data_IF_787353862075
#
_entry.id   IF_787353862075
#
_cell.length_a   1.000
_cell.length_b   1.000
_cell.length_c   1.000
_cell.angle_alpha   90.00
_cell.angle_beta   90.00
_cell.angle_gamma   90.00
#
_symmetry.space_group_name_H-M   'P 1'
#
loop_
_entity.id
_entity.type
_entity.pdbx_description
1 polymer ?
#
# COMPACT_ATOMS: atom_id res chain seq x y z
N UNK A 1 14.40 -20.42 48.70
CA UNK A 1 13.91 -21.43 47.42
C UNK A 1 13.48 -20.39 46.18
N UNK A 2 13.87 -19.89 45.47
CA UNK A 2 13.72 -19.12 44.08
C UNK A 2 13.20 -19.80 43.09
N UNK A 3 12.37 -20.20 42.53
CA UNK A 3 12.34 -20.46 41.16
C UNK A 3 12.41 -20.00 40.13
N UNK A 4 14.03 -19.95 39.61
CA UNK A 4 14.43 -19.01 38.08
C UNK A 4 13.51 -19.60 37.37
N UNK A 5 12.40 -18.80 36.31
CA UNK A 5 11.59 -19.04 35.41
C UNK A 5 12.60 -19.30 33.79
N UNK A 6 12.56 -20.74 33.48
CA UNK A 6 12.93 -21.23 32.28
C UNK A 6 12.19 -20.18 31.45
N UNK A 7 12.88 -19.39 30.41
CA UNK A 7 12.61 -18.45 29.42
C UNK A 7 12.51 -19.10 28.18
N UNK A 8 11.72 -20.04 27.81
CA UNK A 8 11.83 -20.55 26.29
C UNK A 8 12.15 -20.50 25.19
N UNK A 9 13.02 -20.58 25.14
CA UNK A 9 13.84 -20.22 23.49
C UNK A 9 13.25 -20.98 22.47
N UNK A 10 12.78 -19.89 21.92
CA UNK A 10 12.70 -19.67 20.68
C UNK A 10 13.63 -20.56 19.77
N UNK A 11 13.19 -21.26 18.65
CA UNK A 11 14.28 -22.31 17.62
C UNK A 11 15.35 -20.98 17.32
N UNK A 12 16.29 -21.76 17.94
CA UNK A 12 17.73 -21.28 17.97
C UNK A 12 18.33 -20.90 16.30
N UNK A 13 17.30 -21.55 15.66
CA UNK A 13 17.83 -21.77 14.07
C UNK A 13 17.68 -20.67 13.09
N UNK A 14 17.04 -19.57 13.82
CA UNK A 14 16.71 -18.51 13.08
C UNK A 14 17.58 -17.16 13.47
N UNK A 15 18.62 -17.20 14.11
CA UNK A 15 19.77 -16.65 14.64
C UNK A 15 20.53 -16.71 13.73
N UNK A 16 21.45 -15.53 13.07
CA UNK A 16 22.76 -15.55 12.03
C UNK A 16 23.85 -15.96 12.65
N UNK A 17 24.39 -16.93 12.43
CA UNK A 17 25.63 -18.01 13.12
C UNK A 17 26.72 -17.26 12.70
N UNK A 18 26.74 -16.22 11.63
CA UNK A 18 27.89 -15.36 11.68
C UNK A 18 28.02 -14.24 12.34
N UNK A 19 26.34 -13.88 13.08
CA UNK A 19 26.24 -12.57 13.71
C UNK A 19 26.53 -12.90 15.54
N UNK A 20 26.02 -14.38 15.52
CA UNK A 20 26.32 -15.18 16.67
C UNK A 20 26.40 -16.45 17.33
N UNK A 21 28.00 -16.63 16.85
CA UNK A 21 28.98 -17.75 16.16
C UNK A 21 28.57 -18.40 17.60
N UNK A 22 29.15 -18.13 19.41
CA UNK A 22 28.51 -18.51 20.41
C UNK A 22 27.47 -18.91 20.81
N UNK A 23 26.02 -18.49 20.13
CA UNK A 23 24.75 -19.41 20.45
C UNK A 23 25.02 -21.03 19.99
N UNK A 24 25.74 -20.68 18.01
CA UNK A 24 25.96 -21.92 17.67
C UNK A 24 26.92 -22.95 17.93
N UNK A 25 28.03 -21.93 18.93
CA UNK A 25 28.74 -22.69 19.57
C UNK A 25 28.48 -23.22 20.88
N UNK A 26 27.21 -22.98 21.88
CA UNK A 26 26.88 -23.19 23.00
C UNK A 26 27.89 -22.61 24.22
N UNK A 27 28.74 -21.46 23.77
CA UNK A 27 30.00 -20.69 24.57
C UNK A 27 29.20 -19.09 24.74
N UNK A 28 30.18 -18.67 25.91
CA UNK A 28 30.11 -17.00 26.20
C UNK A 28 30.64 -16.28 25.30
N UNK A 29 30.09 -15.19 24.60
CA UNK A 29 31.15 -14.37 23.51
C UNK A 29 31.81 -13.81 24.25
N UNK A 30 33.01 -13.76 24.09
CA UNK A 30 34.33 -12.22 23.97
C UNK A 30 33.49 -11.11 23.93
N UNK A 31 34.62 -10.11 24.82
CA UNK A 31 34.51 -8.60 24.20
C UNK A 31 33.82 -8.30 22.56
N UNK A 32 34.98 -8.76 21.94
CA UNK A 32 35.09 -8.40 20.42
C UNK A 32 33.81 -8.76 19.35
N UNK A 33 33.41 -9.86 20.12
CA UNK A 33 32.11 -11.14 19.53
C UNK A 33 31.15 -10.32 19.88
N UNK A 34 30.92 -10.06 20.70
CA UNK A 34 29.58 -8.66 21.80
C UNK A 34 29.73 -7.40 20.88
N UNK A 35 31.05 -6.60 20.62
CA UNK A 35 30.82 -5.57 20.01
C UNK A 35 30.50 -5.51 18.67
N UNK A 36 30.78 -6.62 17.66
CA UNK A 36 31.11 -6.85 16.83
C UNK A 36 29.31 -7.21 15.97
N UNK A 37 29.25 -8.00 17.08
CA UNK A 37 27.24 -8.65 16.65
C UNK A 37 26.48 -7.39 17.18
N UNK A 38 26.73 -6.05 18.60
CA UNK A 38 26.30 -5.19 18.36
C UNK A 38 25.88 -4.18 17.47
N UNK A 39 27.02 -3.82 16.96
CA UNK A 39 27.26 -3.24 15.43
C UNK A 39 26.80 -3.56 14.48
N UNK A 40 26.97 -4.72 13.80
CA UNK A 40 26.39 -5.73 13.12
C UNK A 40 24.77 -5.71 13.02
N UNK A 41 24.12 -5.64 14.18
CA UNK A 41 22.78 -5.46 14.62
C UNK A 41 22.06 -4.17 14.24
N UNK A 42 22.60 -3.11 14.69
CA UNK A 42 22.41 -1.78 15.13
C UNK A 42 22.44 -1.77 13.37
N UNK A 43 23.48 -2.23 12.64
CA UNK A 43 23.53 -1.60 10.80
C UNK A 43 22.68 -2.40 10.09
N UNK A 44 21.91 -3.40 10.55
CA UNK A 44 21.14 -4.25 10.07
C UNK A 44 19.98 -3.51 10.35
N UNK A 45 19.24 -3.41 11.47
CA UNK A 45 18.27 -2.07 11.98
C UNK A 45 18.51 -0.97 11.75
N UNK A 46 19.03 -0.37 11.25
CA UNK A 46 19.38 0.90 10.81
C UNK A 46 19.07 0.76 9.32
N UNK A 47 19.65 -0.10 8.49
CA UNK A 47 19.15 -0.12 7.00
C UNK A 47 18.02 -0.58 7.09
N UNK A 48 16.94 -1.24 7.67
CA UNK A 48 15.80 -1.85 7.42
C UNK A 48 14.68 -0.51 8.35
N UNK A 49 15.28 0.41 9.22
CA UNK A 49 14.44 1.46 9.06
C UNK A 49 14.43 2.41 7.92
N UNK A 50 15.80 2.78 7.27
CA UNK A 50 15.44 3.74 5.96
C UNK A 50 14.63 2.77 5.16
N UNK A 51 15.11 1.74 4.78
CA UNK A 51 14.34 1.10 3.21
C UNK A 51 12.63 1.22 3.52
N UNK A 52 12.31 0.97 5.21
CA UNK A 52 11.26 0.99 5.80
C UNK A 52 10.45 2.55 5.16
N UNK A 53 11.44 3.74 5.89
CA UNK A 53 11.07 5.15 5.49
C UNK A 53 10.94 5.50 3.95
N UNK A 54 12.08 4.92 3.24
CA UNK A 54 11.59 5.46 1.55
C UNK A 54 10.93 4.57 0.99
N UNK A 55 10.17 3.59 1.29
CA UNK A 55 8.67 2.85 0.81
C UNK A 55 7.61 3.72 1.59
N UNK A 56 7.62 4.13 2.60
CA UNK A 56 6.43 4.79 3.06
C UNK A 56 6.48 6.20 2.46
N UNK A 57 7.82 6.71 2.52
CA UNK A 57 7.76 8.36 2.03
C UNK A 57 7.38 8.25 -0.05
N UNK A 58 7.57 7.29 -0.32
CA UNK A 58 7.37 6.88 -2.07
C UNK A 58 5.58 6.58 -1.97
N UNK A 59 5.22 5.91 -0.90
CA UNK A 59 4.15 6.07 -0.94
C UNK A 59 2.56 7.30 -0.80
N UNK A 60 3.42 7.73 -0.01
CA UNK A 60 2.74 9.10 0.44
C UNK A 60 3.21 10.44 -0.54
N UNK A 61 4.64 10.13 -1.38
CA UNK A 61 4.50 10.51 -2.69
C UNK A 61 3.39 10.76 -3.60
N UNK A 62 3.41 9.10 -3.43
CA UNK A 62 2.16 9.11 -4.82
C UNK A 62 0.92 9.90 -4.58
N UNK A 63 0.46 9.42 -3.21
CA UNK A 63 -0.79 9.45 -3.22
C UNK A 63 -1.03 11.17 -3.27
N UNK A 64 0.38 12.18 -3.04
CA UNK A 64 -0.20 13.05 -2.73
C UNK A 64 -0.21 13.93 -4.60
N UNK A 65 1.16 13.21 -5.29
CA UNK A 65 1.24 13.77 -6.46
C UNK A 65 -0.01 13.03 -7.46
N UNK A 66 -1.12 12.23 -6.78
CA UNK A 66 -2.60 11.96 -7.28
C UNK A 66 -3.36 13.46 -7.23
N UNK A 67 -3.54 13.58 -6.03
CA UNK A 67 -4.02 14.51 -5.12
C UNK A 67 -4.09 15.59 -5.82
N UNK A 68 -2.81 16.22 -6.05
CA UNK A 68 -2.45 17.58 -6.71
C UNK A 68 -2.39 17.59 -7.87
N UNK A 69 -2.12 16.39 -8.61
CA UNK A 69 -2.88 16.33 -9.96
C UNK A 69 -4.25 16.31 -10.28
N UNK A 70 -5.38 15.47 -9.73
CA UNK A 70 -6.60 15.89 -9.33
C UNK A 70 -7.06 17.06 -8.89
N UNK A 71 -6.85 18.08 -8.06
CA UNK A 71 -6.51 19.33 -8.01
C UNK A 71 -6.71 20.20 -9.40
N UNK A 72 -5.15 19.73 -9.62
CA UNK A 72 -4.74 20.57 -10.79
C UNK A 72 -5.51 20.54 -12.54
N UNK A 73 -6.60 19.22 -12.55
CA UNK A 73 -7.58 19.17 -13.45
C UNK A 73 -9.00 19.99 -13.05
N UNK A 74 -8.80 20.42 -12.24
CA UNK A 74 -10.25 20.70 -11.60
C UNK A 74 -11.18 20.34 -10.56
N UNK A 75 -10.70 19.17 -9.88
CA UNK A 75 -11.50 18.78 -8.73
C UNK A 75 -11.72 19.59 -7.65
N UNK A 76 -12.15 19.87 -6.90
CA UNK A 76 -12.47 20.55 -5.82
C UNK A 76 -12.23 19.08 -4.67
N UNK A 77 -11.04 19.58 -3.60
CA UNK A 77 -10.36 18.63 -2.59
C UNK A 77 -11.22 18.98 -1.27
N UNK A 78 -11.24 18.05 -0.87
CA UNK A 78 -12.73 18.11 0.30
C UNK A 78 -11.99 17.19 1.69
N UNK A 79 -12.51 17.54 3.18
CA UNK A 79 -12.31 16.68 4.09
C UNK A 79 -12.15 15.16 3.92
N UNK A 80 -11.78 14.34 4.54
CA UNK A 80 -11.73 13.14 4.94
C UNK A 80 -13.12 12.69 5.61
N UNK A 81 -14.07 11.65 5.14
CA UNK A 81 -15.07 10.94 5.63
C UNK A 81 -15.10 9.48 5.24
N UNK A 82 -16.05 9.08 6.49
CA UNK A 82 -16.54 7.84 5.98
C UNK A 82 -17.47 7.48 4.98
N UNK A 83 -17.83 6.60 3.72
CA UNK A 83 -18.42 6.83 3.09
C UNK A 83 -18.89 5.43 2.70
N UNK A 84 -20.14 5.04 3.15
CA UNK A 84 -21.17 3.96 3.80
C UNK A 84 -22.05 3.64 2.87
N UNK A 85 -22.71 4.82 2.12
CA UNK A 85 -23.56 4.90 1.05
C UNK A 85 -22.99 6.10 -0.07
N UNK A 86 -24.17 5.90 -0.77
CA UNK A 86 -23.47 7.39 -1.41
C UNK A 86 -23.84 8.94 -1.82
N UNK A 87 -24.61 8.53 -0.89
CA UNK A 87 -24.67 9.65 -0.05
C UNK A 87 -23.69 10.57 0.89
N UNK A 88 -23.09 9.77 1.28
CA UNK A 88 -21.82 10.29 2.11
C UNK A 88 -20.64 10.74 1.54
N UNK A 89 -20.66 10.45 0.12
CA UNK A 89 -19.57 10.89 -0.75
C UNK A 89 -19.61 12.09 -1.13
N UNK A 90 -18.91 12.88 -1.36
CA UNK A 90 -18.05 14.01 -1.68
C UNK A 90 -18.70 14.17 -2.92
N UNK A 91 -19.33 15.88 -2.95
CA UNK A 91 -19.56 16.47 -4.03
C UNK A 91 -19.42 15.91 -5.19
N UNK A 92 -19.88 15.92 -6.64
CA UNK A 92 -19.86 16.06 -7.82
C UNK A 92 -18.43 16.37 -8.69
N UNK A 93 -17.37 16.00 -9.42
CA UNK A 93 -16.27 16.72 -9.40
C UNK A 93 -15.37 17.21 -8.14
N UNK A 94 -15.63 16.38 -6.90
CA UNK A 94 -14.54 16.92 -5.86
C UNK A 94 -14.01 15.29 -5.14
N UNK A 95 -12.95 15.22 -4.51
CA UNK A 95 -12.34 14.35 -3.91
C UNK A 95 -11.87 14.70 -2.75
N UNK A 96 -11.70 13.40 -1.85
CA UNK A 96 -11.13 13.14 -0.44
C UNK A 96 -9.64 12.23 -0.58
N UNK A 97 -9.20 12.61 0.43
CA UNK A 97 -7.82 11.97 0.54
C UNK A 97 -8.44 10.22 1.10
N UNK A 98 -7.07 9.98 2.23
CA UNK A 98 -7.21 8.67 2.77
C UNK A 98 -8.54 9.02 3.55
N UNK A 99 -9.74 7.42 3.46
CA UNK A 99 -11.14 7.20 3.97
C UNK A 99 -11.60 5.72 3.80
N UNK A 100 -12.60 5.42 4.69
CA UNK A 100 -13.35 4.48 4.63
C UNK A 100 -14.03 4.41 3.59
N UNK A 101 -14.20 3.85 2.16
CA UNK A 101 -14.98 3.44 1.36
C UNK A 101 -16.36 1.98 1.79
N UNK A 102 -17.02 2.39 1.65
CA UNK A 102 -17.61 0.70 2.92
C UNK A 102 -16.64 -0.16 3.82
N UNK A 103 -15.91 -1.33 3.52
CA UNK A 103 -15.73 -1.98 4.24
C UNK A 103 -13.89 -1.71 4.40
N UNK A 104 -13.66 -1.02 3.70
CA UNK A 104 -12.41 -1.05 2.93
C UNK A 104 -11.53 0.60 3.00
N UNK A 105 -10.84 1.00 3.34
CA UNK A 105 -9.86 2.09 2.88
C UNK A 105 -9.30 2.08 1.97
N UNK A 106 -9.84 3.41 0.88
CA UNK A 106 -9.46 3.85 -0.30
C UNK A 106 -7.94 4.84 0.06
N UNK A 107 -6.76 4.83 -0.48
CA UNK A 107 -6.08 5.93 -0.43
C UNK A 107 -6.77 7.50 -1.03
N UNK A 108 -7.72 7.31 -1.60
CA UNK A 108 -8.71 8.96 -2.08
C UNK A 108 -9.44 7.90 -2.47
N UNK A 109 -10.90 9.04 -2.57
CA UNK A 109 -12.04 8.65 -3.13
C UNK A 109 -12.35 10.05 -4.18
N UNK A 110 -12.89 9.71 -5.06
CA UNK A 110 -13.21 10.76 -6.38
C UNK A 110 -14.51 10.14 -6.69
N UNK A 111 -15.97 11.87 -6.62
CA UNK A 111 -17.25 11.47 -7.19
C UNK A 111 -16.81 12.50 -8.41
N UNK A 112 -16.91 11.11 -9.38
CA UNK A 112 -17.01 11.49 -10.86
C UNK A 112 -18.11 12.79 -11.38
N UNK A 113 -18.25 13.22 -12.23
CA UNK A 113 -19.36 14.18 -12.79
C UNK A 113 -20.75 13.56 -13.21
N UNK A 114 -20.30 12.58 -13.68
CA UNK A 114 -21.54 11.80 -13.95
C UNK A 114 -22.31 10.63 -12.39
N UNK A 115 -21.66 10.87 -11.01
CA UNK A 115 -22.22 10.68 -10.21
C UNK A 115 -21.48 9.64 -9.27
N UNK A 116 -21.16 8.92 -10.38
CA UNK A 116 -20.31 7.55 -9.85
C UNK A 116 -19.04 7.82 -9.14
N UNK A 117 -18.54 6.86 -8.37
CA UNK A 117 -17.73 6.61 -7.06
C UNK A 117 -16.25 6.31 -8.18
N UNK A 118 -15.30 6.83 -7.54
CA UNK A 118 -14.25 6.29 -7.96
C UNK A 118 -13.38 6.08 -6.81
N UNK A 119 -13.08 5.09 -6.16
CA UNK A 119 -12.11 4.59 -5.08
C UNK A 119 -10.88 4.51 -5.49
N UNK A 120 -9.94 4.96 -5.35
CA UNK A 120 -8.24 5.32 -5.90
C UNK A 120 -7.50 4.30 -4.64
N UNK A 121 -6.75 3.51 -5.37
CA UNK A 121 -5.43 2.87 -4.54
C UNK A 121 -4.46 3.05 -5.29
N UNK A 122 -3.31 3.82 -4.38
CA UNK A 122 -1.79 3.96 -5.46
C UNK A 122 -1.37 2.83 -4.92
N UNK A 123 -0.71 2.17 -5.96
CA UNK A 123 0.79 1.17 -5.17
C UNK A 123 1.94 1.28 -6.00
N UNK A 124 2.56 1.46 -5.36
CA UNK A 124 4.52 0.95 -5.74
C UNK A 124 4.86 -0.49 -5.80
N UNK A 125 5.49 -0.90 -6.91
CA UNK A 125 5.94 -2.08 -7.19
C UNK A 125 7.35 -1.89 -7.46
N UNK A 126 8.35 -2.60 -6.56
CA UNK A 126 9.65 -2.43 -6.58
C UNK A 126 10.16 -3.54 -7.79
N UNK A 127 9.48 -4.38 -7.26
CA UNK A 127 9.72 -6.04 -8.27
C UNK A 127 8.16 -7.09 -9.08
N UNK A 128 8.31 -7.32 -9.89
CA UNK A 128 7.57 -8.12 -10.83
C UNK A 128 6.76 -8.90 -9.54
N UNK A 129 8.09 -10.04 -8.62
CA UNK A 129 7.20 -11.30 -7.65
C UNK A 129 6.40 -10.63 -6.67
N UNK A 130 7.00 -9.17 -6.32
CA UNK A 130 5.73 -8.62 -5.09
C UNK A 130 4.77 -8.09 -5.83
N UNK A 131 4.67 -7.60 -7.19
CA UNK A 131 3.30 -7.08 -7.82
C UNK A 131 2.57 -7.90 -7.59
N UNK A 132 2.39 -9.01 -7.61
CA UNK A 132 1.24 -9.98 -7.48
C UNK A 132 0.41 -9.94 -5.88
N UNK A 133 1.19 -9.85 -5.00
CA UNK A 133 0.66 -9.78 -3.39
C UNK A 133 0.15 -8.42 -3.54
N UNK A 134 0.93 -7.16 -4.39
CA UNK A 134 0.46 -5.78 -3.79
C UNK A 134 -1.20 -5.30 -5.42
N UNK A 135 -0.74 -6.08 -6.49
CA UNK A 135 -2.13 -5.79 -7.04
C UNK A 135 -3.24 -6.79 -6.60
N UNK A 136 -3.11 -7.92 -7.10
CA UNK A 136 -3.79 -8.90 -7.37
C UNK A 136 -4.43 -9.24 -5.73
N UNK A 137 -3.24 -9.67 -4.47
CA UNK A 137 -3.99 -9.68 -3.44
C UNK A 137 -4.44 -9.21 -2.43
N UNK A 138 -4.38 -7.54 -3.07
CA UNK A 138 -4.43 -6.28 -2.37
C UNK A 138 -5.88 -5.53 -3.17
N UNK A 139 -5.35 -4.41 -4.36
CA UNK A 139 -6.07 -3.81 -4.99
C UNK A 139 -7.36 -4.42 -5.56
N UNK A 140 -6.95 -5.83 -6.30
CA UNK A 140 -8.08 -6.35 -6.86
C UNK A 140 -8.91 -7.02 -5.73
N UNK A 141 -8.66 -7.69 -4.45
CA UNK A 141 -9.49 -7.77 -3.73
C UNK A 141 -10.70 -6.52 -3.12
N UNK A 142 -9.83 -5.40 -2.95
CA UNK A 142 -10.51 -4.23 -2.40
C UNK A 142 -11.31 -3.80 -3.68
N UNK A 143 -10.88 -4.12 -4.83
CA UNK A 143 -12.18 -3.51 -5.91
C UNK A 143 -13.37 -4.71 -6.10
N UNK A 144 -13.22 -5.77 -6.11
CA UNK A 144 -14.23 -6.75 -5.73
C UNK A 144 -15.21 -6.30 -4.38
N UNK A 145 -14.55 -6.11 -3.77
CA UNK A 145 -15.10 -5.61 -2.36
C UNK A 145 -16.15 -4.00 -2.26
N UNK A 146 -15.57 -3.45 -3.11
CA UNK A 146 -16.06 -2.04 -3.12
C UNK A 146 -17.32 -2.56 -4.21
N UNK A 147 -17.68 -3.28 -5.16
CA UNK A 147 -18.28 -3.58 -6.28
C UNK A 147 -19.20 -4.01 -5.23
N UNK A 148 -18.67 -5.45 -4.69
CA UNK A 148 -19.76 -6.16 -3.74
C UNK A 148 -20.41 -4.92 -3.15
N UNK A 149 -20.23 -4.00 -2.60
CA UNK A 149 -21.38 -3.30 -1.89
C UNK A 149 -21.96 -1.76 -2.14
N UNK A 150 -20.97 -1.41 -3.60
CA UNK A 150 -22.03 -0.50 -3.88
C UNK A 150 -22.50 -0.63 -4.98
N UNK A 151 -21.95 -1.86 -6.44
CA UNK A 151 -22.33 -1.63 -6.96
C UNK A 151 -21.74 -1.67 -8.62
N UNK A 152 -21.54 -2.55 -9.49
CA UNK A 152 -21.28 -2.54 -11.09
C UNK A 152 -21.12 -0.78 -11.72
N UNK A 153 -22.74 -0.70 -11.24
CA UNK A 153 -22.82 0.72 -12.11
C UNK A 153 -22.40 1.94 -11.55
N UNK A 154 -22.48 1.80 -10.05
CA UNK A 154 -21.51 3.17 -9.72
C UNK A 154 -20.55 3.16 -9.08
N UNK A 155 -19.76 2.14 -9.19
CA UNK A 155 -18.47 2.14 -8.48
C UNK A 155 -17.38 2.18 -9.66
N UNK A 156 -16.26 2.52 -10.05
CA UNK A 156 -15.09 1.81 -10.82
C UNK A 156 -13.56 2.26 -9.76
N UNK A 157 -13.88 1.36 -9.15
CA UNK A 157 -12.52 0.66 -8.51
C UNK A 157 -10.99 0.75 -9.26
N UNK A 158 -10.34 2.13 -8.88
CA UNK A 158 -9.41 2.45 -9.94
C UNK A 158 -7.76 1.67 -8.80
N UNK A 159 -6.51 1.59 -9.59
CA UNK A 159 -5.56 1.53 -8.81
C UNK A 159 -4.56 3.08 -9.82
N UNK A 160 -3.87 3.33 -9.13
CA UNK A 160 -2.77 4.00 -10.16
C UNK A 160 -1.49 3.23 -9.45
N UNK A 161 -0.89 2.73 -10.16
CA UNK A 161 0.41 1.64 -10.12
C UNK A 161 1.57 2.47 -10.84
N UNK A 162 3.10 2.58 -9.81
CA UNK A 162 3.83 2.54 -10.19
C UNK A 162 5.36 1.44 -10.01
N UNK A 163 6.06 0.99 -11.20
CA UNK A 163 6.71 0.40 -10.87
C UNK A 163 7.03 -1.00 -11.41
N UNK A 164 6.73 -2.20 -11.36
CA UNK A 164 7.64 -3.08 -12.13
C UNK A 164 6.08 -4.35 -11.91
N UNK A 165 5.37 -4.62 -12.71
CA UNK A 165 4.19 -5.57 -12.89
C UNK A 165 4.11 -6.28 -13.98
N UNK A 166 4.18 -7.88 -13.12
CA UNK A 166 3.71 -8.69 -14.52
C UNK A 166 2.26 -8.68 -15.51
N UNK A 167 2.35 -8.69 -16.82
CA UNK A 167 0.79 -7.99 -17.32
C UNK A 167 -0.06 -9.16 -17.51
N UNK A 168 0.16 -10.39 -16.97
CA UNK A 168 -1.09 -11.51 -16.24
C UNK A 168 -1.73 -11.43 -15.54
N UNK A 169 -0.81 -10.25 -14.20
CA UNK A 169 -1.68 -10.09 -13.01
C UNK A 169 -2.05 -8.60 -13.60
N UNK A 170 -2.03 -7.65 -14.68
CA UNK A 170 -2.36 -6.83 -15.25
C UNK A 170 -3.62 -6.98 -15.17
N UNK A 171 -3.88 -8.00 -15.93
CA UNK A 171 -5.29 -8.54 -16.98
C UNK A 171 -6.08 -9.63 -15.78
N UNK A 172 -5.68 -10.18 -14.75
CA UNK A 172 -6.61 -10.67 -14.10
C UNK A 172 -7.01 -9.71 -12.85
N UNK A 173 -6.20 -8.45 -12.61
CA UNK A 173 -6.60 -7.33 -11.74
C UNK A 173 -7.95 -6.93 -12.40
N UNK A 174 -8.24 -6.32 -13.66
CA UNK A 174 -8.72 -6.06 -14.94
C UNK A 174 -9.86 -6.49 -14.78
N UNK A 175 -10.10 -7.78 -14.90
CA UNK A 175 -10.85 -8.94 -15.29
C UNK A 175 -11.85 -8.84 -13.78
N UNK A 176 -11.02 -8.52 -13.04
CA UNK A 176 -11.43 -8.21 -11.31
C UNK A 176 -12.06 -7.03 -10.88
N UNK A 177 -12.72 -6.23 -12.66
CA UNK A 177 -12.79 -4.87 -11.55
C UNK A 177 -12.41 -4.09 -12.04
N UNK A 178 -11.07 -3.86 -11.37
CA UNK A 178 -10.07 -2.71 -11.17
C UNK A 178 -9.62 -2.16 -12.23
N UNK A 179 -9.97 -0.64 -12.74
CA UNK A 179 -9.59 0.01 -13.60
C UNK A 179 -8.23 0.62 -13.22
N UNK A 180 -6.80 0.39 -14.52
CA UNK A 180 -6.09 1.03 -14.03
C UNK A 180 -4.80 2.17 -14.75
N UNK A 181 -4.37 2.97 -13.94
CA UNK A 181 -3.99 4.04 -14.60
C UNK A 181 -2.00 3.81 -14.12
N UNK A 182 -1.62 4.58 -14.69
CA UNK A 182 0.39 4.51 -14.43
C UNK A 182 0.81 6.01 -14.04
N UNK A 183 1.33 6.14 -12.72
CA UNK A 183 1.93 7.35 -11.70
C UNK A 183 2.74 7.79 -12.89
N UNK A 184 3.42 7.35 -13.55
CA UNK A 184 4.29 8.19 -14.83
C UNK A 184 3.79 8.92 -15.54
N UNK A 185 2.20 9.06 -15.96
CA UNK A 185 1.29 9.58 -17.36
C UNK A 185 0.14 9.87 -16.47
N UNK A 186 -0.31 10.67 -15.49
CA UNK A 186 -1.85 11.28 -15.03
C UNK A 186 -2.35 11.49 -15.84
N UNK A 187 -2.07 11.31 -17.19
CA UNK A 187 -2.96 12.23 -18.66
C UNK A 187 -4.40 11.44 -18.63
N UNK A 188 -3.98 10.08 -18.97
CA UNK A 188 -5.50 9.24 -18.76
C UNK A 188 -6.36 8.77 -17.83
N UNK A 189 -5.68 9.10 -16.73
CA UNK A 189 -6.68 9.29 -15.43
C UNK A 189 -7.43 10.45 -15.34
N UNK A 190 -6.66 11.91 -15.72
CA UNK A 190 -7.53 13.05 -15.75
C UNK A 190 -8.64 13.27 -16.89
N UNK A 191 -8.32 12.52 -18.23
CA UNK A 191 -9.46 12.61 -19.74
C UNK A 191 -10.37 11.58 -19.04
N UNK A 192 -10.19 10.49 -18.75
CA UNK A 192 -10.87 10.15 -18.30
C UNK A 192 -12.53 10.35 -17.17
N UNK A 193 -11.35 11.01 -16.29
CA UNK A 193 -12.55 11.34 -15.10
C UNK A 193 -13.54 12.71 -15.71
N UNK A 194 -12.60 13.99 -16.56
CA UNK A 194 -12.99 14.46 -17.24
C UNK A 194 -13.82 13.89 -18.45
N UNK A 195 -13.88 13.14 -19.01
CA UNK A 195 -14.97 12.67 -20.08
C UNK A 195 -16.31 12.40 -19.35
N UNK A 196 -16.23 11.74 -18.10
CA UNK A 196 -17.78 12.03 -17.14
C UNK A 196 -18.67 13.49 -16.62
N UNK A 197 -17.98 14.79 -17.15
CA UNK A 197 -18.35 15.55 -17.66
C UNK A 197 -19.83 15.48 -17.99
#
# INVERSE_FOLDING_TARGET
>A
MGRVARQSAGPLTSLDAKRFPWVTEQRHPDSAEQQAAALASATLLATQRVQTDRRNLAKTKQERQVADYLSGIGLTHVGPRDITTSDDAPERGSFCGECMFGDRKADLVVRLYDGRLMPIECKVSNSATNSVKRLNNDAAIKAEAWIKQFGTLQTVPTAVLSGVFKRHNLVQAQEAGLTIFWAHDLQPLGDFILSTR
#
